data_IF_742934164050
#
_entry.id   IF_742934164050
#
_cell.length_a   1.000
_cell.length_b   1.000
_cell.length_c   1.000
_cell.angle_alpha   90.00
_cell.angle_beta   90.00
_cell.angle_gamma   90.00
#
_symmetry.space_group_name_H-M   'P 1'
#
loop_
_entity.id
_entity.type
_entity.pdbx_description
1 polymer ?
#
# COMPACT_ATOMS: atom_id res chain seq x y z
N UNK A 1 6.96 -6.32 20.34
CA UNK A 1 6.05 -5.81 20.66
C UNK A 1 5.32 -4.51 19.80
N UNK A 2 4.64 -5.26 18.69
CA UNK A 2 4.16 -4.26 17.38
C UNK A 2 3.41 -3.12 18.51
N UNK A 3 3.73 -2.30 17.72
CA UNK A 3 3.33 -0.95 18.08
C UNK A 3 2.27 -0.35 17.02
N UNK A 4 0.86 -0.13 17.50
CA UNK A 4 0.11 0.52 16.90
C UNK A 4 0.19 2.41 16.60
N UNK A 5 0.30 2.67 15.38
CA UNK A 5 0.32 4.44 15.00
C UNK A 5 -1.00 4.63 14.83
N UNK A 6 -2.12 4.42 14.46
CA UNK A 6 -3.00 4.84 14.51
C UNK A 6 -4.26 3.34 14.64
N UNK A 7 -5.54 3.50 16.18
CA UNK A 7 -6.23 2.36 15.93
C UNK A 7 -6.82 2.68 15.27
N UNK A 8 -7.65 1.52 14.77
CA UNK A 8 -8.66 1.09 13.72
C UNK A 8 -10.07 1.61 14.48
N UNK A 9 -10.82 2.72 13.44
CA UNK A 9 -11.83 3.19 14.10
C UNK A 9 -13.38 2.40 14.65
N UNK A 10 -13.44 3.23 15.72
CA UNK A 10 -14.07 2.32 16.53
C UNK A 10 -16.07 2.08 15.90
N UNK A 11 -15.95 2.96 15.23
CA UNK A 11 -17.19 3.46 14.20
C UNK A 11 -17.32 3.40 12.73
N UNK A 12 -17.87 3.04 12.24
CA UNK A 12 -18.02 2.72 10.59
C UNK A 12 -18.74 3.75 9.66
N UNK A 13 -17.93 4.39 8.92
CA UNK A 13 -18.49 5.52 7.72
C UNK A 13 -19.70 4.93 7.44
N UNK A 14 -20.77 6.13 6.82
CA UNK A 14 -22.15 5.93 6.31
C UNK A 14 -21.82 4.96 4.83
N UNK A 15 -22.34 3.88 4.75
CA UNK A 15 -22.88 2.71 3.72
C UNK A 15 -21.74 2.09 3.63
N UNK A 16 -20.93 1.98 4.99
CA UNK A 16 -20.03 0.19 5.44
C UNK A 16 -20.27 -0.61 6.09
N UNK A 17 -21.45 -1.27 5.41
CA UNK A 17 -21.90 -2.40 6.61
C UNK A 17 -21.40 -3.34 6.76
N UNK A 18 -21.44 -4.42 7.92
CA UNK A 18 -20.05 -5.19 7.43
C UNK A 18 -21.00 -6.84 7.12
N UNK A 19 -20.24 -7.40 6.41
CA UNK A 19 -20.39 -8.57 5.88
C UNK A 19 -21.10 -9.52 7.37
N UNK A 20 -22.20 -9.92 6.92
CA UNK A 20 -23.02 -11.16 7.89
C UNK A 20 -22.18 -12.70 7.51
N UNK A 21 -22.38 -13.79 8.31
CA UNK A 21 -21.83 -15.04 8.81
C UNK A 21 -20.59 -14.95 8.38
N UNK A 22 -19.55 -14.04 8.74
CA UNK A 22 -18.38 -14.30 8.69
C UNK A 22 -17.33 -15.37 10.27
N UNK A 23 -16.75 -16.18 9.65
CA UNK A 23 -15.95 -16.36 10.64
C UNK A 23 -15.47 -15.68 11.60
N UNK A 24 -14.56 -16.25 12.43
CA UNK A 24 -13.89 -14.70 13.69
C UNK A 24 -12.50 -15.63 13.15
N UNK A 25 -11.36 -13.68 12.91
CA UNK A 25 -10.33 -14.51 12.55
C UNK A 25 -9.57 -14.88 13.72
N UNK A 26 -9.09 -16.36 13.49
CA UNK A 26 -7.77 -16.63 14.58
C UNK A 26 -6.34 -17.08 13.74
N UNK A 27 -5.67 -15.73 14.04
CA UNK A 27 -3.95 -16.18 14.03
C UNK A 27 -3.55 -17.65 13.98
N UNK A 28 -3.81 -18.78 14.78
CA UNK A 28 -2.79 -19.72 14.68
C UNK A 28 -3.55 -20.56 13.82
N UNK A 29 -4.81 -20.62 13.50
CA UNK A 29 -5.13 -21.06 11.96
C UNK A 29 -5.25 -20.62 10.66
N UNK A 30 -4.99 -19.24 10.62
CA UNK A 30 -5.53 -18.38 9.64
C UNK A 30 -3.65 -18.22 9.02
N UNK A 31 -2.97 -17.78 9.97
CA UNK A 31 -1.72 -17.49 9.48
C UNK A 31 -0.97 -18.62 9.10
N UNK A 32 0.00 -18.39 8.28
CA UNK A 32 1.23 -19.23 8.06
C UNK A 32 2.43 -18.19 7.57
N UNK A 33 3.13 -17.68 9.06
CA UNK A 33 4.27 -16.47 8.53
C UNK A 33 5.22 -16.76 8.58
N UNK A 34 6.33 -16.71 6.89
CA UNK A 34 7.33 -17.25 7.10
C UNK A 34 7.52 -15.72 6.21
N UNK A 35 9.48 -15.67 6.28
CA UNK A 35 10.02 -14.81 6.12
C UNK A 35 10.16 -15.16 4.70
N UNK A 36 10.75 -13.94 3.63
CA UNK A 36 10.99 -13.87 2.17
C UNK A 36 12.71 -14.32 2.47
N UNK A 37 13.26 -15.53 1.65
CA UNK A 37 14.34 -15.70 0.87
C UNK A 37 15.07 -14.66 0.68
N UNK A 38 14.88 -13.53 -0.28
CA UNK A 38 15.46 -12.58 -0.74
C UNK A 38 15.00 -11.23 -0.48
N UNK A 39 15.70 -10.70 -0.10
CA UNK A 39 15.48 -8.80 -0.10
C UNK A 39 16.15 -8.23 -1.45
N UNK A 40 15.75 -7.74 -2.31
CA UNK A 40 16.42 -6.49 -2.88
C UNK A 40 15.92 -5.09 -2.34
N UNK A 41 17.06 -4.79 -2.59
CA UNK A 41 17.73 -3.17 -2.08
C UNK A 41 17.53 -1.85 -2.82
N UNK A 42 16.93 -1.12 -3.05
CA UNK A 42 16.55 0.65 -3.89
C UNK A 42 18.04 0.17 -4.61
N UNK A 43 19.07 0.21 -3.65
CA UNK A 43 20.21 0.53 -4.28
C UNK A 43 20.28 -0.24 -6.05
N UNK A 44 19.78 -1.83 -5.84
CA UNK A 44 19.57 -2.58 -7.13
C UNK A 44 18.94 -1.80 -8.01
N UNK A 45 17.93 -1.39 -7.76
CA UNK A 45 17.32 -0.31 -8.50
C UNK A 45 17.98 0.58 -9.54
N UNK A 46 18.47 1.04 -8.83
CA UNK A 46 19.15 2.31 -9.32
C UNK A 46 19.47 3.84 -8.51
N UNK A 47 18.21 3.55 -7.63
CA UNK A 47 18.59 4.68 -6.81
C UNK A 47 19.98 5.05 -6.13
N UNK A 48 20.07 6.15 -6.02
CA UNK A 48 21.03 6.50 -5.41
C UNK A 48 21.05 7.10 -4.07
N UNK A 49 22.05 7.10 -2.85
CA UNK A 49 21.93 7.23 -1.56
C UNK A 49 21.13 8.47 -1.00
N UNK A 50 21.22 9.30 -1.48
CA UNK A 50 20.31 10.34 -1.30
C UNK A 50 18.99 10.33 -1.59
N UNK A 51 18.71 9.66 -2.48
CA UNK A 51 17.14 9.32 -2.59
C UNK A 51 17.02 8.37 -1.54
N UNK A 52 17.68 7.39 -1.16
CA UNK A 52 17.41 6.44 -0.20
C UNK A 52 17.06 6.88 1.09
N UNK A 53 18.14 7.62 1.49
CA UNK A 53 18.09 8.28 2.72
C UNK A 53 16.81 9.25 3.18
N UNK A 54 16.19 9.23 2.29
CA UNK A 54 15.12 10.44 2.49
C UNK A 54 13.55 8.86 3.19
N UNK A 55 13.92 7.97 2.44
CA UNK A 55 12.91 6.96 2.53
C UNK A 55 12.75 6.08 4.20
N UNK A 56 11.47 5.74 4.07
CA UNK A 56 11.40 4.63 5.07
C UNK A 56 12.11 3.55 5.48
N UNK A 57 12.13 2.76 4.48
CA UNK A 57 13.41 1.96 4.40
C UNK A 57 14.15 1.50 2.77
N UNK A 58 15.40 1.21 3.48
CA UNK A 58 16.11 0.69 2.19
C UNK A 58 15.80 -0.48 0.74
N UNK A 59 14.58 -1.17 1.60
CA UNK A 59 14.09 -2.65 1.03
C UNK A 59 13.43 -2.07 0.02
N UNK A 60 13.63 -2.28 -1.37
CA UNK A 60 12.73 -2.31 -2.50
C UNK A 60 11.72 -3.29 -2.39
N UNK A 61 12.30 -4.59 -3.09
CA UNK A 61 10.77 -5.72 -2.87
C UNK A 61 11.83 -6.65 -2.29
N UNK A 62 11.24 -7.80 -2.24
CA UNK A 62 11.38 -9.43 -1.98
C UNK A 62 10.82 -10.39 -2.97
N UNK A 63 11.73 -11.62 -2.72
CA UNK A 63 10.77 -12.86 -3.01
C UNK A 63 9.88 -13.09 -2.29
N UNK A 64 8.67 -13.66 -3.24
CA UNK A 64 7.62 -13.93 -2.56
C UNK A 64 7.91 -15.42 -1.37
N UNK A 65 6.40 -14.46 -0.51
CA UNK A 65 6.61 -15.52 0.87
C UNK A 65 4.96 -16.26 1.16
N UNK A 66 5.06 -16.34 2.54
CA UNK A 66 4.09 -17.08 3.09
C UNK A 66 3.13 -16.28 4.40
N UNK A 67 1.84 -16.13 3.95
CA UNK A 67 1.47 -14.80 5.23
C UNK A 67 0.36 -16.15 5.56
N UNK A 68 -0.39 -16.77 4.66
CA UNK A 68 -1.80 -17.55 5.29
C UNK A 68 -1.71 -18.94 5.31
N UNK A 69 -2.20 -19.51 6.21
CA UNK A 69 -2.52 -21.19 6.15
C UNK A 69 -3.74 -21.19 4.83
N UNK A 70 -3.20 -22.67 4.25
CA UNK A 70 -4.62 -22.74 3.53
C UNK A 70 -5.87 -22.50 3.62
N UNK A 71 -6.35 -22.58 5.02
CA UNK A 71 -7.51 -22.44 5.72
C UNK A 71 -7.79 -21.02 5.75
N UNK A 72 -6.54 -20.13 6.27
CA UNK A 72 -6.76 -18.23 6.38
C UNK A 72 -7.11 -18.13 4.55
N UNK A 73 -6.07 -18.70 3.66
CA UNK A 73 -6.18 -18.63 1.95
C UNK A 73 -7.68 -18.99 1.38
N UNK A 74 -8.26 -20.02 1.73
CA UNK A 74 -9.71 -20.47 1.65
C UNK A 74 -10.71 -19.23 2.38
N UNK A 75 -10.67 -18.76 3.10
CA UNK A 75 -11.47 -18.05 4.17
C UNK A 75 -11.30 -16.59 3.17
N UNK A 76 -10.36 -15.79 3.24
CA UNK A 76 -9.78 -14.94 2.42
C UNK A 76 -10.28 -14.74 1.00
N UNK A 77 -10.52 -15.98 0.36
CA UNK A 77 -10.86 -16.13 -1.12
C UNK A 77 -12.47 -15.78 -1.20
N UNK A 78 -13.14 -16.60 -0.28
CA UNK A 78 -14.62 -16.39 -0.28
C UNK A 78 -14.86 -14.99 0.47
N UNK A 79 -14.39 -14.36 1.21
CA UNK A 79 -14.57 -12.87 1.82
C UNK A 79 -14.51 -12.01 0.36
N UNK A 80 -13.17 -12.00 -0.67
CA UNK A 80 -12.82 -11.34 -1.63
C UNK A 80 -14.00 -11.44 -2.69
N UNK A 81 -14.59 -12.62 -3.03
CA UNK A 81 -16.01 -12.95 -3.68
C UNK A 81 -17.05 -11.99 -3.20
N UNK A 82 -17.23 -12.12 -1.81
CA UNK A 82 -18.74 -11.14 -1.32
C UNK A 82 -17.66 -9.86 -1.47
N UNK A 83 -17.00 -9.61 -0.93
CA UNK A 83 -16.47 -8.13 -1.24
C UNK A 83 -16.46 -7.50 -2.61
N UNK A 84 -16.83 -8.11 -3.95
CA UNK A 84 -16.53 -7.95 -4.86
C UNK A 84 -18.29 -6.86 -5.20
N UNK A 85 -19.10 -7.45 -4.98
CA UNK A 85 -20.11 -6.60 -4.99
C UNK A 85 -20.09 -5.07 -4.67
N UNK A 86 -19.18 -4.33 -3.80
CA UNK A 86 -18.47 -3.56 -3.78
C UNK A 86 -17.47 -2.58 -4.47
N UNK A 87 -17.43 -3.09 -5.68
CA UNK A 87 -15.95 -2.65 -6.78
C UNK A 87 -16.16 -1.73 -7.29
N UNK A 88 -15.44 -1.12 -7.52
CA UNK A 88 -15.45 0.23 -8.24
C UNK A 88 -14.75 0.22 -9.41
N UNK A 89 -14.51 1.34 -9.84
CA UNK A 89 -13.62 1.22 -11.07
C UNK A 89 -12.69 3.19 -11.50
N UNK A 90 -11.86 2.85 -11.48
CA UNK A 90 -10.93 4.10 -12.10
C UNK A 90 -10.30 4.11 -12.93
N UNK A 91 -9.43 4.62 -13.33
CA UNK A 91 -8.30 4.98 -14.78
C UNK A 91 -7.76 3.65 -14.71
N UNK A 92 -6.77 3.70 -13.33
CA UNK A 92 -5.75 2.71 -13.34
C UNK A 92 -6.35 1.08 -12.95
N UNK A 93 -7.46 1.25 -12.66
CA UNK A 93 -7.58 -0.25 -12.05
C UNK A 93 -9.07 -0.95 -12.48
N UNK A 94 -9.92 -1.59 -13.20
CA UNK A 94 -10.72 -1.71 -13.70
C UNK A 94 -12.24 -2.01 -12.49
N UNK A 95 -11.68 -3.56 -11.58
CA UNK A 95 -12.50 -3.80 -10.41
C UNK A 95 -11.51 -3.61 -9.56
N UNK A 96 -11.51 -2.96 -8.16
CA UNK A 96 -10.84 -2.61 -6.98
C UNK A 96 -11.87 -3.11 -6.28
N UNK A 97 -12.09 -3.26 -4.74
CA UNK A 97 -12.30 -2.61 -3.47
C UNK A 97 -11.42 -2.02 -2.63
N UNK A 98 -12.18 -0.82 -2.73
CA UNK A 98 -11.45 0.53 -1.56
C UNK A 98 -12.43 0.09 -0.07
N UNK A 99 -11.23 0.02 1.07
CA UNK A 99 -12.21 -0.01 2.36
C UNK A 99 -12.80 -1.48 2.66
N UNK A 100 -12.07 -2.33 2.44
CA UNK A 100 -12.85 -4.21 2.64
C UNK A 100 -12.70 -4.31 4.17
N UNK A 101 -11.79 -3.64 4.86
CA UNK A 101 -11.78 -3.62 6.12
C UNK A 101 -12.86 -2.93 6.89
N UNK A 102 -13.74 -1.96 6.49
CA UNK A 102 -14.79 -1.77 7.16
C UNK A 102 -15.92 -2.60 6.86
N UNK A 103 -15.62 -3.35 5.77
CA UNK A 103 -16.95 -4.24 5.67
C UNK A 103 -16.55 -6.08 6.17
N UNK A 104 -15.39 -6.22 6.54
CA UNK A 104 -14.94 -7.17 6.66
C UNK A 104 -14.22 -7.21 8.06
N UNK A 105 -14.87 -8.08 8.92
CA UNK A 105 -14.14 -7.86 10.17
C UNK A 105 -12.82 -8.91 10.25
N UNK A 106 -12.79 -9.67 9.29
CA UNK A 106 -12.05 -11.34 9.67
C UNK A 106 -10.91 -10.53 8.65
N UNK A 107 -11.56 -9.53 7.37
CA UNK A 107 -10.06 -8.92 6.37
C UNK A 107 -9.77 -7.70 7.34
N UNK A 108 -10.13 -6.96 8.15
CA UNK A 108 -9.75 -6.01 9.41
C UNK A 108 -8.28 -6.83 10.27
N UNK A 109 -9.40 -7.83 10.99
CA UNK A 109 -8.37 -8.71 11.78
C UNK A 109 -7.07 -8.88 11.37
N UNK A 110 -7.58 -9.43 10.10
CA UNK A 110 -5.61 -10.34 9.78
C UNK A 110 -5.14 -8.68 9.19
N UNK A 111 -5.31 -7.42 8.37
CA UNK A 111 -4.65 -6.43 8.42
C UNK A 111 -4.11 -6.02 9.43
N UNK A 112 -4.61 -6.06 10.21
CA UNK A 112 -4.00 -5.11 11.51
C UNK A 112 -3.22 -6.27 12.57
N UNK A 113 -2.98 -7.58 12.56
CA UNK A 113 -2.47 -8.53 13.23
C UNK A 113 -0.92 -8.02 13.90
N UNK A 114 -1.03 -7.74 14.80
CA UNK A 114 0.38 -8.08 15.32
C UNK A 114 1.56 -8.57 15.10
N UNK A 115 1.68 -9.60 14.82
CA UNK A 115 2.28 -10.95 14.59
C UNK A 115 2.83 -10.81 12.75
N UNK A 116 1.71 -10.49 12.31
CA UNK A 116 1.59 -10.02 10.67
C UNK A 116 2.69 -8.49 10.82
N UNK A 117 2.29 -7.64 11.63
CA UNK A 117 2.97 -6.60 11.55
C UNK A 117 4.43 -6.59 11.64
N UNK A 118 4.86 -7.50 13.26
CA UNK A 118 5.81 -7.89 13.44
C UNK A 118 6.98 -8.53 12.42
N UNK A 119 6.08 -9.28 11.23
CA UNK A 119 7.08 -9.59 10.60
C UNK A 119 7.00 -8.53 9.19
N UNK A 120 6.44 -7.90 9.44
CA UNK A 120 6.60 -6.75 8.29
C UNK A 120 7.78 -5.94 9.00
N UNK A 121 7.75 -5.56 10.26
CA UNK A 121 9.11 -5.01 10.81
C UNK A 121 9.94 -5.42 10.31
N UNK A 122 10.58 -6.71 10.36
CA UNK A 122 11.54 -7.27 9.89
C UNK A 122 11.65 -7.51 8.41
N UNK A 123 10.69 -7.61 7.61
CA UNK A 123 10.84 -7.33 6.16
C UNK A 123 11.59 -6.10 5.89
N UNK A 124 10.79 -4.98 6.30
CA UNK A 124 11.56 -3.58 6.02
C UNK A 124 12.21 -3.21 6.81
N UNK A 125 12.92 -3.89 7.55
CA UNK A 125 14.46 -3.25 8.74
C UNK A 125 13.71 -1.85 8.98
N UNK A 126 12.70 -1.97 9.55
CA UNK A 126 12.29 -0.95 10.51
C UNK A 126 11.04 -0.63 10.98
N UNK A 127 10.87 -0.53 12.34
CA UNK A 127 9.73 -0.27 12.78
C UNK A 127 8.58 -0.12 11.93
N UNK A 128 7.60 -0.32 11.60
CA UNK A 128 5.77 -0.49 11.13
C UNK A 128 4.81 -0.13 12.14
N UNK A 129 4.36 0.37 11.24
CA UNK A 129 2.72 -0.16 11.93
C UNK A 129 1.48 -0.50 10.45
N UNK A 130 0.73 -1.09 10.63
CA UNK A 130 -0.19 -1.06 9.47
C UNK A 130 -0.73 0.39 9.62
N UNK A 131 -1.27 0.60 8.12
CA UNK A 131 -1.29 1.87 7.37
C UNK A 131 -2.35 2.60 8.53
N UNK A 132 -2.22 3.81 8.77
CA UNK A 132 -3.07 4.86 9.67
C UNK A 132 -3.81 4.89 9.19
N UNK A 133 -4.35 5.24 7.78
CA UNK A 133 -5.92 5.28 6.91
C UNK A 133 -6.26 4.26 6.34
N UNK A 134 -7.37 3.42 7.31
CA UNK A 134 -8.01 1.76 7.16
C UNK A 134 -8.17 1.91 5.63
N UNK A 135 -8.48 2.89 4.77
CA UNK A 135 -8.96 2.47 3.46
C UNK A 135 -7.34 1.96 2.43
N UNK A 136 -6.33 1.98 2.92
CA UNK A 136 -5.63 1.22 2.25
C UNK A 136 -4.65 0.05 2.83
N UNK A 137 -6.03 -0.86 3.71
CA UNK A 137 -5.51 -2.22 4.28
C UNK A 137 -6.84 -2.90 3.76
N UNK A 138 -6.09 -4.21 3.26
CA UNK A 138 -7.21 -5.02 2.66
C UNK A 138 -7.50 -4.50 1.19
N UNK A 139 -6.81 -3.57 0.37
CA UNK A 139 -7.33 -3.24 -1.02
C UNK A 139 -7.20 -4.48 -1.61
N UNK A 140 -8.27 -4.25 -2.49
CA UNK A 140 -8.67 -5.58 -3.17
C UNK A 140 -8.61 -5.49 -4.90
N UNK A 141 -7.96 -6.05 -5.65
CA UNK A 141 -8.05 -5.37 -7.08
C UNK A 141 -8.47 -7.22 -7.93
N UNK A 142 -9.25 -7.49 -8.83
CA UNK A 142 -9.94 -7.94 -9.36
C UNK A 142 -9.63 -8.12 -10.79
N UNK A 143 -9.64 -9.70 -11.26
CA UNK A 143 -9.91 -9.37 -12.96
C UNK A 143 -10.38 -8.37 -13.98
N UNK A 144 -10.00 -7.84 -14.81
CA UNK A 144 -10.54 -7.04 -15.52
C UNK A 144 -12.03 -8.15 -16.57
N UNK A 145 -12.89 -7.38 -16.81
CA UNK A 145 -13.74 -7.63 -17.76
C UNK A 145 -13.45 -8.16 -18.92
N UNK A 146 -12.06 -6.92 -19.57
CA UNK A 146 -11.55 -6.78 -20.61
C UNK A 146 -10.16 -7.48 -20.86
N UNK A 147 -10.04 -8.72 -21.13
CA UNK A 147 -8.69 -9.12 -21.38
C UNK A 147 -7.45 -8.19 -21.96
N UNK A 148 -7.60 -7.15 -23.01
CA UNK A 148 -6.81 -5.96 -23.59
C UNK A 148 -6.16 -5.43 -22.11
N UNK A 149 -6.58 -5.63 -21.14
CA UNK A 149 -6.85 -4.79 -20.00
C UNK A 149 -5.58 -4.96 -19.35
N UNK A 150 -4.57 -4.87 -18.26
CA UNK A 150 -3.90 -4.74 -17.30
C UNK A 150 -5.18 -4.92 -16.07
N UNK A 151 -5.32 -5.44 -15.03
CA UNK A 151 -5.24 -6.31 -13.84
C UNK A 151 -4.75 -4.45 -13.26
N UNK A 152 -3.58 -3.95 -12.92
CA UNK A 152 -3.49 -2.89 -12.47
C UNK A 152 -2.28 -2.18 -13.20
N UNK A 153 -2.37 -1.07 -13.88
CA UNK A 153 -1.33 -0.32 -14.99
C UNK A 153 -0.11 -0.31 -14.56
N UNK A 154 1.08 -0.39 -15.24
CA UNK A 154 2.45 0.35 -15.04
C UNK A 154 2.30 1.39 -13.70
N UNK A 155 2.49 1.26 -12.44
CA UNK A 155 2.70 2.24 -11.86
C UNK A 155 3.51 2.25 -10.61
N UNK A 156 3.85 3.63 -9.55
CA UNK A 156 4.35 3.25 -8.33
C UNK A 156 3.36 3.57 -7.33
N UNK A 157 3.12 2.99 -6.23
CA UNK A 157 1.69 3.12 -5.02
C UNK A 157 1.99 4.40 -4.53
N UNK A 158 0.48 4.60 -4.20
CA UNK A 158 0.39 6.27 -3.58
C UNK A 158 1.05 5.86 -2.10
N UNK A 159 1.19 4.59 -1.54
CA UNK A 159 1.41 4.13 -0.49
C UNK A 159 3.18 4.00 -0.51
N UNK A 160 3.43 3.80 0.90
CA UNK A 160 5.35 4.05 0.89
C UNK A 160 5.52 2.53 1.54
N UNK A 161 4.92 2.02 1.92
CA UNK A 161 5.26 0.20 2.21
C UNK A 161 3.96 -0.61 2.40
N UNK A 162 4.11 -1.48 1.50
CA UNK A 162 2.99 -2.45 1.14
C UNK A 162 3.48 -3.82 1.13
N UNK A 163 2.55 -5.33 1.16
CA UNK A 163 2.41 -6.11 0.31
C UNK A 163 1.84 -6.43 -0.30
N UNK A 164 1.68 -7.18 -1.81
CA UNK A 164 0.67 -7.88 -2.78
C UNK A 164 0.48 -9.20 -2.43
N UNK A 165 -0.40 -9.67 -1.90
CA UNK A 165 -0.83 -11.04 -1.38
C UNK A 165 -1.88 -11.61 -2.77
N UNK A 166 -1.69 -12.80 -3.35
CA UNK A 166 -2.23 -13.80 -4.36
C UNK A 166 -3.47 -14.34 -3.78
N UNK A 167 -4.74 -13.52 -3.48
CA UNK A 167 -6.29 -14.37 -3.32
C UNK A 167 -6.06 -15.54 -3.99
N UNK A 168 -6.41 -15.48 -5.47
CA UNK A 168 -5.98 -16.93 -5.93
C UNK A 168 -5.36 -17.44 -6.32
N UNK A 169 -5.30 -18.44 -6.48
CA UNK A 169 -3.94 -19.58 -6.55
C UNK A 169 -3.35 -19.19 -8.10
N UNK A 170 -2.45 -18.37 -8.24
CA UNK A 170 -1.88 -18.02 -9.49
C UNK A 170 -1.14 -19.12 -10.27
N UNK A 171 -1.10 -20.36 -9.87
CA UNK A 171 -1.04 -21.66 -10.17
C UNK A 171 -1.84 -22.08 -11.94
N UNK A 172 -3.47 -21.39 -11.26
CA UNK A 172 -4.95 -21.54 -12.20
C UNK A 172 -4.78 -20.29 -13.29
N UNK A 173 -4.06 -19.54 -13.24
CA UNK A 173 -3.90 -18.61 -13.94
C UNK A 173 -3.12 -18.58 -15.06
N UNK A 174 -3.26 -17.92 -16.66
CA UNK A 174 -2.91 -17.77 -17.41
C UNK A 174 -2.86 -16.28 -17.89
N UNK A 175 -1.56 -15.54 -17.59
CA UNK A 175 -1.40 -14.37 -17.85
C UNK A 175 -1.80 -13.55 -16.34
N UNK A 176 -2.23 -12.37 -15.82
CA UNK A 176 -2.41 -11.84 -14.57
C UNK A 176 -0.78 -11.75 -13.68
N UNK A 177 0.06 -11.95 -14.30
CA UNK A 177 1.16 -11.96 -13.49
C UNK A 177 1.20 -11.05 -11.98
N UNK A 178 1.40 -11.06 -10.73
CA UNK A 178 2.44 -9.67 -10.31
C UNK A 178 4.02 -9.35 -11.10
N UNK A 179 4.21 -8.22 -11.46
CA UNK A 179 5.83 -7.89 -12.60
C UNK A 179 5.85 -6.40 -11.88
N UNK A 180 7.09 -6.59 -11.58
CA UNK A 180 8.12 -5.03 -11.49
C UNK A 180 9.10 -4.97 -11.97
N UNK A 181 9.24 -3.46 -12.40
CA UNK A 181 10.79 -3.04 -13.39
C UNK A 181 11.88 -3.20 -11.88
N UNK A 182 12.91 -3.64 -12.89
CA UNK A 182 14.50 -3.11 -12.37
C UNK A 182 15.01 -1.97 -13.05
N UNK A 183 14.31 -1.12 -12.56
CA UNK A 183 14.69 0.47 -12.70
C UNK A 183 13.97 1.39 -11.91
N UNK A 184 14.53 2.78 -11.55
CA UNK A 184 13.86 4.02 -11.04
C UNK A 184 12.56 4.56 -11.61
N UNK A 185 11.77 5.34 -10.82
CA UNK A 185 10.58 5.85 -10.92
C UNK A 185 10.89 6.74 -12.21
N UNK A 186 12.25 7.65 -12.39
CA UNK A 186 12.33 8.64 -13.33
C UNK A 186 13.24 7.72 -14.25
N UNK A 187 13.43 6.53 -14.83
CA UNK A 187 14.02 5.81 -15.74
C UNK A 187 12.32 5.54 -16.26
N UNK A 188 11.34 5.06 -15.79
CA UNK A 188 9.98 4.61 -16.34
C UNK A 188 9.54 5.71 -16.52
N UNK A 189 9.42 7.03 -16.17
CA UNK A 189 9.15 8.37 -16.46
C UNK A 189 9.29 8.63 -17.76
N UNK A 190 10.76 8.32 -17.84
CA UNK A 190 11.76 8.75 -19.30
C UNK A 190 10.91 7.87 -20.61
N UNK A 191 10.53 6.31 -20.04
CA UNK A 191 10.17 5.35 -21.18
C UNK A 191 8.66 5.64 -21.85
N UNK A 192 8.29 6.11 -20.34
CA UNK A 192 6.84 6.96 -20.88
C UNK A 192 6.48 8.19 -21.59
N UNK A 193 7.15 8.65 -21.56
CA UNK A 193 7.43 10.17 -22.47
C UNK A 193 7.37 9.73 -23.62
N UNK A 194 8.44 8.88 -24.27
CA UNK A 194 8.64 7.92 -25.33
C UNK A 194 7.76 7.17 -25.70
N UNK A 195 6.51 6.59 -24.97
CA UNK A 195 5.62 6.19 -25.22
C UNK A 195 5.97 4.45 -24.99
N UNK A 196 7.19 4.33 -24.59
CA UNK A 196 8.14 2.92 -24.62
C UNK A 196 7.13 2.08 -22.97
N UNK A 197 7.38 1.27 -22.88
CA UNK A 197 7.34 0.12 -22.19
C UNK A 197 8.51 -0.05 -21.34
N UNK A 198 8.56 -0.69 -19.92
CA UNK A 198 9.93 -1.41 -19.66
C UNK A 198 10.31 -2.47 -20.58
N UNK A 199 11.70 -2.44 -20.66
CA UNK A 199 12.20 -3.50 -21.40
C UNK A 199 12.11 -4.99 -20.89
N UNK A 200 11.93 -5.66 -21.64
CA UNK A 200 11.49 -7.22 -21.15
C UNK A 200 12.34 -8.18 -20.31
N UNK A 201 13.94 -7.97 -20.48
CA UNK A 201 15.10 -8.17 -19.53
C UNK A 201 15.14 -7.45 -18.26
N UNK A 202 14.45 -6.19 -18.51
CA UNK A 202 14.04 -5.54 -17.15
C UNK A 202 13.25 -6.19 -16.33
N UNK A 203 12.28 -6.78 -16.68
CA UNK A 203 10.70 -6.75 -16.20
C UNK A 203 10.77 -8.44 -15.18
N UNK A 204 10.44 -8.10 -14.04
CA UNK A 204 10.42 -9.73 -13.10
C UNK A 204 9.23 -9.93 -12.75
N UNK A 205 8.70 -11.25 -12.67
CA UNK A 205 7.59 -12.04 -12.67
C UNK A 205 7.92 -13.09 -12.21
N UNK A 206 7.57 -12.45 -10.40
CA UNK A 206 8.19 -13.70 -9.33
C UNK A 206 6.97 -14.85 -9.84
N UNK A 207 7.81 -16.41 -9.09
CA UNK A 207 6.80 -17.34 -9.13
C UNK A 207 6.48 -17.64 -7.44
N UNK A 208 5.16 -17.54 -7.39
CA UNK A 208 4.02 -16.91 -6.55
C UNK A 208 4.14 -18.79 -5.38
N UNK A 209 4.50 -19.32 -4.65
CA UNK A 209 3.99 -20.72 -4.39
C UNK A 209 2.42 -21.35 -4.13
N UNK A 210 1.58 -20.02 -4.47
CA UNK A 210 0.24 -20.48 -4.07
C UNK A 210 -0.82 -19.62 -3.56
N UNK A 211 -1.93 -19.37 -3.38
CA UNK A 211 -2.64 -18.67 -2.98
C UNK A 211 -2.08 -18.16 -1.11
N UNK A 212 -2.39 -17.24 -0.87
CA UNK A 212 -1.87 -16.91 0.33
C UNK A 212 -0.76 -16.62 0.72
N UNK A 213 -0.11 -16.52 -0.35
CA UNK A 213 1.61 -15.89 -0.62
C UNK A 213 1.63 -14.41 -1.01
N UNK A 214 2.56 -13.52 -0.73
CA UNK A 214 2.95 -12.44 -0.78
C UNK A 214 4.29 -11.87 -1.06
N UNK A 215 4.01 -11.01 -1.42
CA UNK A 215 5.48 -10.16 -2.16
C UNK A 215 5.89 -8.62 -1.35
N UNK A 216 6.60 -8.58 -0.51
CA UNK A 216 6.64 -6.85 0.01
C UNK A 216 7.41 -6.41 -1.26
N UNK A 217 6.70 -4.78 -0.71
CA UNK A 217 7.41 -3.75 -1.69
C UNK A 217 7.61 -2.50 -1.12
N UNK A 218 8.41 -1.49 -1.32
CA UNK A 218 8.37 0.05 -1.12
C UNK A 218 7.52 0.29 -2.47
N UNK A 219 6.09 0.61 -1.95
CA UNK A 219 5.11 0.84 -2.97
C UNK A 219 5.11 1.88 -3.62
N UNK A 220 5.93 3.40 -2.61
CA UNK A 220 6.19 4.32 -3.67
C UNK A 220 7.32 4.78 -4.37
N UNK A 221 8.22 3.66 -4.27
CA UNK A 221 9.33 3.39 -5.06
C UNK A 221 9.34 2.12 -6.14
N UNK A 222 9.23 1.77 -5.87
CA UNK A 222 9.30 0.24 -6.82
C UNK A 222 7.96 0.10 -8.08
N UNK A 223 8.69 0.36 -9.11
CA UNK A 223 7.19 0.73 -10.40
C UNK A 223 6.59 -0.60 -10.87
N UNK A 224 5.91 -0.87 -10.59
CA UNK A 224 5.27 -2.47 -10.98
C UNK A 224 3.48 -2.87 -11.47
N UNK A 225 3.00 -3.70 -12.07
CA UNK A 225 1.55 -3.44 -12.56
C UNK A 225 1.45 -5.13 -11.94
N UNK A 226 -0.63 -5.38 -12.18
CA UNK A 226 -0.96 -6.74 -12.51
C UNK A 226 -0.99 -6.66 -13.96
N UNK A 227 -0.43 -7.54 -14.47
CA UNK A 227 0.08 -7.57 -15.77
C UNK A 227 -1.70 -8.31 -16.60
N UNK A 228 -2.19 -8.39 -18.04
CA UNK A 228 -3.07 -8.44 -18.25
C UNK A 228 -3.28 -10.02 -18.43
N UNK A 229 -4.20 -10.71 -18.62
CA UNK A 229 -4.73 -11.85 -18.53
C UNK A 229 -4.65 -12.12 -19.98
N UNK A 230 -4.21 -13.87 -20.59
CA UNK A 230 -4.06 -13.92 -21.70
C UNK A 230 -5.52 -14.86 -22.05
N UNK A 231 -6.41 -15.33 -20.77
CA UNK A 231 -7.69 -16.06 -21.15
C UNK A 231 -8.21 -15.53 -19.62
N UNK A 232 -9.84 -15.45 -19.43
CA UNK A 232 -10.45 -15.16 -18.72
C UNK A 232 -10.39 -16.18 -17.09
N UNK A 233 -10.18 -15.25 -16.16
CA UNK A 233 -10.39 -16.29 -14.96
C UNK A 233 -10.49 -15.54 -14.07
N UNK A 234 -10.53 -15.96 -12.83
CA UNK A 234 -11.00 -15.12 -11.31
C UNK A 234 -9.51 -14.55 -11.14
N UNK A 235 -9.35 -13.31 -11.67
CA UNK A 235 -7.93 -12.98 -10.60
C UNK A 235 -7.97 -12.45 -9.33
N UNK A 236 -7.40 -12.52 -8.21
CA UNK A 236 -7.64 -11.61 -6.73
C UNK A 236 -6.38 -11.29 -6.48
N UNK A 237 -6.24 -10.47 -5.92
CA UNK A 237 -5.48 -10.37 -5.18
C UNK A 237 -5.51 -9.10 -4.25
N UNK A 238 -4.99 -9.37 -3.02
CA UNK A 238 -5.19 -8.15 -1.71
C UNK A 238 -3.82 -7.33 -1.63
N UNK A 239 -3.79 -5.82 -1.11
CA UNK A 239 -2.85 -5.23 -0.90
C UNK A 239 -2.74 -4.50 0.49
N UNK A 240 -2.01 -4.81 1.21
CA UNK A 240 -2.44 -4.00 2.51
C UNK A 240 -0.73 -3.04 2.80
N UNK A 241 -1.01 -1.71 2.57
CA UNK A 241 -0.58 -0.72 3.53
C UNK A 241 0.19 -1.09 4.87
N UNK A 242 1.72 -0.32 4.71
CA UNK A 242 2.53 -0.10 6.48
C UNK A 242 2.76 1.43 6.59
N UNK A 243 3.03 2.30 7.67
CA UNK A 243 3.82 3.46 7.81
C UNK A 243 4.71 2.85 8.60
N UNK A 244 6.21 3.94 8.63
CA UNK A 244 6.71 3.77 9.34
C UNK A 244 6.74 4.34 10.68
N UNK A 245 6.99 3.79 11.88
CA UNK A 245 6.53 4.35 13.01
C UNK A 245 7.57 5.84 12.94
N UNK A 246 8.79 5.68 12.61
CA UNK A 246 9.71 7.20 12.40
C UNK A 246 8.63 8.21 11.64
N UNK A 247 8.52 8.95 12.14
CA UNK A 247 7.44 10.12 11.27
C UNK A 247 8.31 11.26 11.37
N UNK A 248 9.91 11.08 11.77
CA UNK A 248 10.67 12.46 11.56
C UNK A 248 11.10 13.14 9.75
N UNK A 249 11.29 11.88 8.74
CA UNK A 249 11.02 11.86 7.11
C UNK A 249 10.32 12.25 6.92
N UNK A 250 10.18 13.24 5.51
CA UNK A 250 8.32 13.52 5.05
C UNK A 250 7.52 12.35 4.75
N UNK A 251 6.43 12.53 4.84
CA UNK A 251 5.37 11.94 4.12
C UNK A 251 5.41 11.20 2.82
N UNK A 252 5.59 9.49 2.65
CA UNK A 252 6.25 9.38 0.95
C UNK A 252 4.67 8.83 0.58
N UNK A 253 3.37 9.40 1.19
CA UNK A 253 1.81 9.49 0.43
C UNK A 253 2.00 10.08 -0.15
N UNK A 254 1.00 9.85 -1.11
CA UNK A 254 0.64 11.24 -2.55
C UNK A 254 -0.76 11.12 -2.42
N UNK A 255 -1.42 11.73 -1.03
CA UNK A 255 -3.00 11.56 -0.51
C UNK A 255 -3.85 12.10 -1.41
N UNK A 256 -3.44 13.38 -2.32
CA UNK A 256 -4.17 14.12 -3.54
C UNK A 256 -4.58 12.99 -4.75
N UNK A 257 -3.82 12.13 -4.85
CA UNK A 257 -3.90 10.75 -5.95
C UNK A 257 -5.69 9.93 -5.52
N UNK A 258 -5.56 10.17 -4.14
CA UNK A 258 -7.48 9.60 -3.08
C UNK A 258 -7.95 9.62 -3.46
N UNK A 259 -8.08 11.30 -3.87
CA UNK A 259 -9.67 11.64 -3.75
C UNK A 259 -10.22 11.57 -5.33
N UNK A 260 -9.51 10.62 -6.21
CA UNK A 260 -9.95 10.60 -7.18
C UNK A 260 -10.49 9.27 -7.17
N UNK A 261 -10.25 8.67 -6.00
CA UNK A 261 -10.65 7.24 -5.98
C UNK A 261 -11.43 6.86 -4.78
N UNK A 262 -10.72 7.37 -3.71
CA UNK A 262 -11.22 7.02 -2.31
C UNK A 262 -12.91 7.09 -1.97
N UNK A 263 -13.67 6.99 -1.25
CA UNK A 263 -15.03 7.57 -0.89
C UNK A 263 -14.18 8.40 0.28
N UNK A 264 -15.09 9.96 -0.09
CA UNK A 264 -15.13 10.79 0.55
C UNK A 264 -15.56 10.72 2.17
N UNK A 265 -16.63 9.83 2.44
CA UNK A 265 -16.84 9.77 3.74
C UNK A 265 -15.89 9.08 4.77
N UNK A 266 -15.18 8.34 4.03
CA UNK A 266 -14.03 7.88 4.84
C UNK A 266 -12.64 8.43 4.95
N UNK A 267 -12.09 9.03 3.92
CA UNK A 267 -11.09 9.81 3.36
C UNK A 267 -11.11 10.91 4.41
N UNK A 268 -11.13 11.54 3.70
CA UNK A 268 -10.81 13.14 4.52
C UNK A 268 -10.82 12.70 6.51
N UNK A 269 -11.69 12.52 6.76
CA UNK A 269 -11.48 12.02 8.13
C UNK A 269 -10.10 11.08 8.73
N UNK A 270 -9.79 9.85 7.95
CA UNK A 270 -8.41 8.90 8.03
C UNK A 270 -7.51 9.60 7.51
N UNK A 271 -7.57 10.78 6.72
CA UNK A 271 -6.59 11.54 6.00
C UNK A 271 -5.70 12.47 7.52
N UNK A 272 -6.93 13.40 8.07
CA UNK A 272 -6.83 13.87 9.31
C UNK A 272 -6.48 13.39 10.24
N UNK A 273 -6.46 11.67 10.40
CA UNK A 273 -6.31 11.11 11.86
C UNK A 273 -4.51 10.69 11.52
N UNK A 274 -4.73 10.37 10.10
CA UNK A 274 -2.75 10.24 9.95
C UNK A 274 -1.86 11.57 10.02
N UNK A 275 -2.48 12.56 9.29
CA UNK A 275 -2.02 14.25 9.27
C UNK A 275 -1.35 13.99 10.97
N UNK A 276 -2.61 14.38 11.69
CA UNK A 276 -2.30 14.62 13.55
C UNK A 276 -1.33 13.58 14.06
N UNK A 277 -1.59 12.39 13.75
CA UNK A 277 -0.56 11.14 14.23
C UNK A 277 0.87 11.67 13.83
N UNK A 278 1.41 12.33 12.74
CA UNK A 278 2.38 12.88 11.78
C UNK A 278 3.11 13.67 12.81
N UNK A 279 1.91 14.74 13.06
CA UNK A 279 2.22 15.61 14.00
C UNK A 279 2.66 16.11 15.25
N UNK A 280 1.49 14.95 15.87
CA UNK A 280 2.04 14.82 17.15
C UNK A 280 3.05 14.01 17.78
N UNK A 281 3.86 13.04 16.81
CA UNK A 281 4.97 12.62 17.39
C UNK A 281 5.87 13.44 17.03
N UNK A 282 6.13 14.45 15.98
CA UNK A 282 6.88 15.36 15.70
C UNK A 282 6.93 16.40 16.67
N UNK A 283 6.02 17.12 17.23
CA UNK A 283 6.09 17.99 18.34
C UNK A 283 6.32 17.31 19.38
N UNK A 284 6.12 15.72 19.80
CA UNK A 284 6.58 15.48 21.24
C UNK A 284 8.52 14.86 21.03
N UNK A 285 8.49 14.78 19.58
CA UNK A 285 10.23 15.02 19.76
C UNK A 285 10.65 16.21 19.92
N UNK A 286 10.07 17.29 19.49
CA UNK A 286 10.70 18.66 19.47
C UNK A 286 10.56 18.82 21.45
N UNK A 287 9.65 18.60 21.93
CA UNK A 287 9.59 18.95 23.34
C UNK A 287 10.64 18.30 23.96
N UNK A 288 11.10 17.29 23.97
CA UNK A 288 12.08 16.75 23.93
C UNK A 288 13.35 16.59 23.82
N UNK A 289 13.39 17.08 22.62
CA UNK A 289 14.55 16.94 22.09
C UNK A 289 15.26 18.41 21.38
N UNK A 290 14.24 19.62 21.31
CA UNK A 290 15.01 20.27 20.62
C UNK A 290 15.56 21.37 21.69
N UNK A 291 17.19 21.44 21.40
CA UNK A 291 18.25 21.89 22.27
C UNK A 291 17.89 23.32 22.52
N UNK A 292 18.70 24.28 23.23
CA UNK A 292 18.69 25.70 23.52
C UNK A 292 19.44 26.65 22.89
N UNK A 293 18.86 27.70 21.82
CA UNK A 293 19.50 28.31 21.20
C UNK A 293 18.83 29.41 20.61
N UNK A 294 19.48 30.39 20.58
CA UNK A 294 19.27 32.03 20.18
C UNK A 294 18.80 31.94 18.81
N UNK A 295 19.09 30.91 17.64
CA UNK A 295 18.53 31.36 16.69
C UNK A 295 17.00 31.04 16.39
N UNK A 296 16.08 32.24 16.17
CA UNK A 296 15.08 32.16 16.43
C UNK A 296 14.17 31.46 15.38
N UNK A 297 15.04 31.68 13.79
CA UNK A 297 14.10 31.48 12.57
C UNK A 297 14.37 29.67 12.93
N UNK A 298 16.05 28.94 13.25
CA UNK A 298 15.68 27.67 13.51
C UNK A 298 14.92 26.89 14.21
N UNK A 299 14.84 27.43 15.42
CA UNK A 299 12.91 26.90 16.21
C UNK A 299 12.31 27.08 16.00
N UNK A 300 11.51 28.35 15.00
CA UNK A 300 10.17 28.55 13.80
C UNK A 300 10.48 27.24 13.12
N UNK A 301 11.23 27.28 12.04
CA UNK A 301 11.20 26.43 10.85
C UNK A 301 11.48 24.90 11.49
N UNK A 302 11.89 24.23 13.21
CA UNK A 302 11.01 23.05 13.65
C UNK A 302 9.89 22.75 13.85
N UNK A 303 9.48 23.90 14.34
CA UNK A 303 7.66 24.17 14.64
C UNK A 303 6.82 23.92 13.29
N UNK A 304 7.71 25.17 12.25
CA UNK A 304 7.09 24.61 11.10
C UNK A 304 6.88 23.36 10.18
N UNK A 305 8.16 22.12 10.19
CA UNK A 305 8.39 21.14 10.47
C UNK A 305 7.52 20.18 11.01
N UNK A 306 7.26 20.58 12.26
CA UNK A 306 6.44 19.33 12.98
C UNK A 306 4.92 19.23 13.00
N UNK A 307 4.53 20.30 12.06
CA UNK A 307 3.35 20.80 11.97
C UNK A 307 2.84 20.20 10.21
N UNK A 308 3.89 20.29 9.59
CA UNK A 308 3.65 20.38 8.03
C UNK A 308 2.75 19.76 7.30
N UNK A 309 2.66 18.41 8.06
CA UNK A 309 2.07 17.13 7.23
C UNK A 309 0.50 18.07 7.46
N UNK A 310 -0.02 18.76 8.88
CA UNK A 310 -1.28 19.15 9.09
C UNK A 310 -1.52 20.29 8.42
N UNK A 311 -0.72 21.15 8.36
CA UNK A 311 -0.94 22.28 7.01
C UNK A 311 -1.04 21.99 5.84
N UNK A 312 -0.05 20.97 5.24
CA UNK A 312 -0.02 20.60 3.89
C UNK A 312 -1.80 19.58 3.51
N UNK A 313 -2.51 19.07 4.24
CA UNK A 313 -3.62 18.35 4.33
C UNK A 313 -4.61 19.50 4.58
N UNK A 314 -4.48 20.60 5.26
CA UNK A 314 -5.50 21.58 5.02
C UNK A 314 -5.81 22.42 3.57
N UNK A 315 -4.38 22.75 3.18
CA UNK A 315 -4.30 22.81 1.65
C UNK A 315 -4.82 22.04 0.90
N UNK A 316 -4.50 21.16 0.52
CA UNK A 316 -4.97 19.87 0.04
C UNK A 316 -6.07 19.68 -0.06
N UNK A 317 -7.30 19.76 1.14
CA UNK A 317 -8.64 19.27 1.05
C UNK A 317 -9.05 20.64 0.63
N UNK A 318 -8.83 21.98 0.74
CA UNK A 318 -9.31 22.94 0.38
C UNK A 318 -9.02 23.23 -1.38
N UNK A 319 -8.18 22.49 -1.82
CA UNK A 319 -8.02 22.79 -3.49
C UNK A 319 -8.97 21.94 -4.30
N UNK A 320 -9.52 22.77 -4.94
CA UNK A 320 -10.50 22.33 -6.06
C UNK A 320 -10.12 22.36 -7.26
N UNK A 321 -8.73 22.10 -7.17
CA UNK A 321 -7.93 21.95 -8.57
C UNK A 321 -7.82 20.89 -9.19
N UNK A 322 -8.04 20.69 -10.54
CA UNK A 322 -8.23 19.55 -11.25
C UNK A 322 -6.86 18.53 -11.59
N UNK A 323 -7.10 17.19 -11.12
CA UNK A 323 -5.69 16.33 -10.68
C UNK A 323 -5.99 14.99 -11.54
N UNK A 324 -4.95 14.23 -12.03
CA UNK A 324 -5.04 12.79 -12.44
C UNK A 324 -4.28 11.68 -12.06
N UNK A 325 -4.67 11.14 -11.83
CA UNK A 325 -4.18 9.87 -11.12
C UNK A 325 -3.14 9.31 -11.48
N UNK A 326 -1.79 9.60 -11.18
CA UNK A 326 -0.73 9.10 -11.60
C UNK A 326 -0.41 7.35 -12.37
N UNK A 327 -0.28 7.12 -13.42
CA UNK A 327 0.28 5.62 -14.26
C UNK A 327 1.23 6.08 -15.12
N UNK A 328 2.02 5.12 -15.49
CA UNK A 328 3.18 5.28 -16.45
C UNK A 328 2.57 4.79 -18.18
N UNK A 329 1.37 4.60 -18.31
CA UNK A 329 0.86 4.24 -19.86
C UNK A 329 -0.16 5.14 -20.27
N UNK A 330 -0.30 5.37 -21.45
CA UNK A 330 -1.09 5.90 -22.20
C UNK A 330 -2.48 6.05 -22.24
N UNK A 331 -3.19 7.34 -22.04
CA UNK A 331 -4.50 7.63 -22.41
C UNK A 331 -4.95 6.95 -24.03
N UNK A 332 -5.60 5.79 -23.94
CA UNK A 332 -5.82 5.45 -25.19
C UNK A 332 -7.24 6.17 -26.22
#
# INVERSE_FOLDING_TARGET
>A
MSQTAVPFPTTQPQGYEWLDDEPSFDPALHLQLESPVQKIYLSEFGYSDEEISRKASRVGATSPFRILSPAGAEILLSIARRLRAHAIRCERIENMVRGGCYRSRWLRDLCINPALTDLMSEIYEVDVAAHTMPLHLGHMNFSPDDLSRAVDKWHHDTLPLDFVMMVTDPATLDGGQFEYFMGTKDEMAALAAEGKTPPEDRVVAPSFPGAGSAIALHGDMIVHRGAPLNKAAERISMVNGYVALDTSSDDQHRHKDLTLVDDPEALYVEWARHSAWRARNRLDSLINELEYTADRKAVAASLEHAIADVSQSIIDMRDDDDHVMHHYEKKH
#
